data_IF_531380958665
#
_entry.id   IF_531380958665
#
_cell.length_a   1.000
_cell.length_b   1.000
_cell.length_c   1.000
_cell.angle_alpha   90.00
_cell.angle_beta   90.00
_cell.angle_gamma   90.00
#
_symmetry.space_group_name_H-M   'P 1'
#
loop_
_entity.id
_entity.type
_entity.pdbx_description
1 polymer ?
#
# COMPACT_ATOMS: atom_id res chain seq x y z
N UNK A 1 -6.94 13.08 2.62
CA UNK A 1 -5.77 14.07 1.95
C UNK A 1 -4.55 14.09 2.36
N UNK A 2 -3.38 13.27 1.91
CA UNK A 2 -2.20 13.67 2.36
C UNK A 2 -1.38 14.37 3.03
N UNK A 3 -1.21 14.88 4.07
CA UNK A 3 -0.15 16.06 4.28
C UNK A 3 1.23 16.12 2.85
N UNK A 4 1.28 17.06 2.31
CA UNK A 4 2.31 17.50 1.35
C UNK A 4 1.88 16.52 -0.09
N UNK A 5 0.93 16.30 -0.41
CA UNK A 5 0.53 15.33 -1.39
C UNK A 5 0.68 16.74 -2.49
N UNK A 6 0.67 17.71 -1.88
CA UNK A 6 0.33 18.68 -3.73
C UNK A 6 1.71 18.63 -4.25
N UNK A 7 3.01 18.91 -3.37
CA UNK A 7 4.19 19.03 -3.58
C UNK A 7 5.03 17.61 -3.89
N UNK A 8 4.63 16.72 -3.69
CA UNK A 8 4.56 15.41 -4.27
C UNK A 8 3.98 15.18 -5.90
N UNK A 9 2.96 15.30 -5.83
CA UNK A 9 1.87 15.61 -7.46
C UNK A 9 3.05 16.64 -8.58
N UNK A 10 3.15 17.61 -7.96
CA UNK A 10 4.05 18.59 -8.57
C UNK A 10 4.93 17.95 -9.33
N UNK A 11 5.93 18.08 -8.26
CA UNK A 11 7.21 17.06 -8.90
C UNK A 11 6.95 15.65 -9.48
N UNK A 12 6.30 14.80 -9.03
CA UNK A 12 6.22 13.70 -9.91
C UNK A 12 5.48 13.69 -11.25
N UNK A 13 4.56 14.88 -11.59
CA UNK A 13 4.10 14.87 -12.88
C UNK A 13 4.80 14.65 -14.15
N UNK A 14 3.82 13.39 -14.87
CA UNK A 14 4.41 13.08 -15.83
C UNK A 14 5.84 11.64 -15.95
N UNK A 15 5.69 11.87 -14.56
CA UNK A 15 6.12 9.78 -14.14
C UNK A 15 5.41 9.34 -13.84
N UNK A 16 3.90 9.13 -13.49
CA UNK A 16 2.60 8.30 -13.08
C UNK A 16 2.82 6.81 -13.54
N UNK A 17 3.19 6.71 -14.46
CA UNK A 17 4.09 5.17 -15.25
C UNK A 17 5.59 4.68 -14.43
N UNK A 18 5.90 5.72 -13.30
CA UNK A 18 7.39 5.04 -13.48
C UNK A 18 6.82 4.75 -11.55
N UNK A 19 5.76 4.67 -11.16
CA UNK A 19 5.90 4.56 -9.69
C UNK A 19 4.39 4.01 -9.62
N UNK A 20 3.86 3.53 -8.02
CA UNK A 20 2.27 3.04 -7.88
C UNK A 20 2.28 3.33 -6.00
N UNK A 21 1.78 4.63 -5.55
CA UNK A 21 1.01 4.71 -4.35
C UNK A 21 0.37 3.62 -3.92
N UNK A 22 0.78 2.72 -2.78
CA UNK A 22 -0.09 1.99 -2.55
C UNK A 22 -0.57 2.17 -0.76
N UNK A 23 -0.56 1.26 -0.10
CA UNK A 23 -1.11 1.09 1.56
C UNK A 23 -2.07 2.26 1.81
N UNK A 24 -1.88 2.61 3.27
CA UNK A 24 -2.62 3.96 3.68
C UNK A 24 -2.75 5.01 2.25
N UNK A 25 -1.87 5.75 1.90
CA UNK A 25 -2.18 7.08 1.40
C UNK A 25 -2.82 6.70 -0.13
N UNK A 26 -2.89 5.48 -0.67
CA UNK A 26 -3.58 5.17 -1.46
C UNK A 26 -4.85 5.33 -1.59
N UNK A 27 -5.25 4.73 -0.02
CA UNK A 27 -7.11 4.16 0.51
C UNK A 27 -7.43 6.24 0.87
N UNK A 28 -6.69 6.73 0.96
CA UNK A 28 -6.74 7.94 1.39
C UNK A 28 -7.33 8.93 -0.03
N UNK A 29 -6.35 8.88 -1.08
CA UNK A 29 -6.72 9.30 -2.30
C UNK A 29 -7.97 8.62 -2.82
N UNK A 30 -8.22 7.41 -3.09
CA UNK A 30 -9.17 6.92 -3.48
C UNK A 30 -10.21 7.38 -2.54
N UNK A 31 -10.24 6.94 -1.69
CA UNK A 31 -11.61 7.57 -0.68
C UNK A 31 -11.97 9.41 -0.73
N UNK A 32 -11.03 10.07 -1.04
CA UNK A 32 -11.29 11.09 -0.88
C UNK A 32 -11.91 11.65 -2.78
N UNK A 33 -11.40 11.31 -3.21
CA UNK A 33 -12.15 10.91 -4.95
C UNK A 33 -13.45 10.67 -4.71
N UNK A 34 -14.03 10.23 -4.04
CA UNK A 34 -15.48 9.30 -3.45
C UNK A 34 -16.00 10.40 -2.47
N UNK A 35 -15.24 11.83 -1.79
CA UNK A 35 -16.08 12.46 -0.80
C UNK A 35 -15.92 11.26 -0.01
N UNK A 36 -15.29 10.54 0.60
CA UNK A 36 -15.40 9.82 2.14
C UNK A 36 -14.39 9.73 2.45
N UNK A 37 -14.71 10.00 3.64
CA UNK A 37 -13.24 10.60 4.65
C UNK A 37 -12.95 9.24 4.96
N UNK A 38 -11.65 9.31 4.89
CA UNK A 38 -10.86 7.83 5.66
C UNK A 38 -9.43 8.29 6.52
N UNK A 39 -9.26 7.72 7.31
CA UNK A 39 -8.31 8.08 7.83
C UNK A 39 -6.95 8.79 7.66
N UNK A 40 -6.76 9.35 8.46
CA UNK A 40 -5.52 10.33 8.04
C UNK A 40 -4.46 9.44 8.07
N UNK A 41 -3.30 9.73 6.94
CA UNK A 41 -1.71 9.14 7.05
C UNK A 41 -1.18 9.95 6.71
N UNK A 42 0.25 10.16 6.90
CA UNK A 42 1.45 10.65 6.48
C UNK A 42 2.21 10.33 5.71
N UNK A 43 2.30 8.87 5.66
CA UNK A 43 3.35 7.96 5.24
C UNK A 43 3.02 7.57 3.40
N UNK A 44 4.06 8.35 2.58
CA UNK A 44 3.60 7.86 1.24
C UNK A 44 4.28 6.32 1.04
N UNK A 45 3.90 5.38 0.83
CA UNK A 45 4.11 4.00 0.10
C UNK A 45 4.02 3.49 -1.13
N UNK A 46 5.02 3.74 -1.74
CA UNK A 46 5.02 3.54 -3.17
C UNK A 46 6.58 2.29 -4.00
N UNK A 47 5.63 1.87 -4.62
CA UNK A 47 6.05 0.88 -5.47
C UNK A 47 7.09 1.68 -6.57
N UNK A 48 8.04 1.12 -6.83
CA UNK A 48 9.19 1.80 -8.06
C UNK A 48 8.68 0.46 -9.34
N UNK A 49 7.89 1.19 -10.14
CA UNK A 49 8.05 0.42 -12.40
C UNK A 49 8.61 1.13 -12.87
N UNK A 50 10.01 1.05 -12.46
CA UNK A 50 10.89 1.69 -13.80
C UNK A 50 11.31 1.00 -15.26
N UNK A 51 10.65 1.07 -16.09
CA UNK A 51 11.26 0.27 -17.31
C UNK A 51 12.07 1.51 -18.24
N UNK A 52 11.80 2.60 -18.45
CA UNK A 52 12.27 3.46 -20.18
C UNK A 52 12.35 4.66 -18.77
N UNK A 53 11.96 4.92 -17.98
CA UNK A 53 12.20 6.81 -17.74
C UNK A 53 13.37 6.60 -16.06
N UNK A 54 14.00 5.60 -15.73
CA UNK A 54 14.66 5.19 -14.86
C UNK A 54 15.91 5.90 -14.12
N UNK A 55 16.63 7.18 -14.95
CA UNK A 55 17.39 7.70 -14.64
C UNK A 55 16.79 9.09 -14.39
N UNK A 56 15.70 9.49 -15.10
CA UNK A 56 15.51 11.08 -15.32
C UNK A 56 14.87 10.71 -13.32
N UNK A 57 13.85 9.75 -13.05
CA UNK A 57 12.80 9.47 -12.10
C UNK A 57 13.47 9.39 -10.86
N UNK A 58 14.41 8.99 -11.05
CA UNK A 58 15.65 8.93 -9.92
C UNK A 58 16.55 10.03 -9.57
N UNK A 59 16.62 10.71 -10.87
CA UNK A 59 17.28 12.22 -10.51
C UNK A 59 16.40 12.96 -9.94
N UNK A 60 15.59 12.96 -10.30
CA UNK A 60 14.05 13.85 -10.04
C UNK A 60 13.38 13.44 -8.36
N UNK A 61 13.69 12.11 -8.11
CA UNK A 61 13.56 12.18 -7.03
C UNK A 61 14.45 11.73 -5.62
N UNK A 62 15.82 12.24 -6.30
CA UNK A 62 17.11 12.79 -5.25
C UNK A 62 16.81 14.33 -5.00
N UNK A 63 16.10 14.76 -5.99
CA UNK A 63 16.24 16.41 -6.29
C UNK A 63 15.22 16.59 -4.90
N UNK A 64 13.97 15.74 -5.10
CA UNK A 64 13.10 15.79 -4.11
C UNK A 64 13.08 15.88 -2.84
N UNK A 65 13.75 14.81 -2.60
CA UNK A 65 14.35 14.03 -1.67
C UNK A 65 15.64 15.37 -0.27
N UNK A 66 16.64 15.64 -1.23
CA UNK A 66 17.40 17.04 -1.07
C UNK A 66 16.07 18.48 -0.74
N UNK A 67 15.92 18.77 -1.31
CA UNK A 67 14.75 19.90 -1.67
C UNK A 67 13.92 19.97 -0.27
N UNK A 68 13.18 18.55 0.05
CA UNK A 68 12.27 17.78 1.68
C UNK A 68 13.34 17.76 2.97
N UNK A 69 14.93 17.80 2.92
CA UNK A 69 15.55 17.52 3.86
C UNK A 69 15.25 16.38 4.34
N UNK A 70 14.93 15.20 3.60
CA UNK A 70 14.77 14.54 4.50
C UNK A 70 15.66 13.58 4.74
N UNK A 71 15.69 12.80 5.86
CA UNK A 71 16.68 11.96 7.05
C UNK A 71 15.65 10.74 6.00
N UNK A 72 17.35 10.22 5.42
CA UNK A 72 17.29 8.50 4.80
C UNK A 72 17.91 7.62 5.87
N UNK A 73 16.84 6.41 5.95
CA UNK A 73 17.08 5.03 6.33
C UNK A 73 17.15 4.36 5.21
N UNK A 74 17.52 2.83 5.64
CA UNK A 74 17.63 1.88 4.45
C UNK A 74 18.06 0.70 5.18
N UNK A 75 17.62 -0.72 4.04
CA UNK A 75 18.15 -1.69 5.26
C UNK A 75 18.36 -2.43 3.34
N UNK A 76 19.64 -3.06 3.46
CA UNK A 76 19.89 -4.01 2.39
C UNK A 76 19.16 -5.38 2.72
N UNK A 77 18.53 -5.85 1.85
CA UNK A 77 18.43 -7.58 1.96
C UNK A 77 18.99 -7.92 0.06
N UNK A 78 19.51 -9.09 0.22
CA UNK A 78 19.86 -9.97 -1.07
C UNK A 78 18.74 -9.94 -1.78
N UNK A 79 17.29 -9.61 -1.49
CA UNK A 79 16.36 -9.64 -2.55
C UNK A 79 15.34 -8.44 -2.50
N UNK A 80 15.67 -7.15 -1.87
CA UNK A 80 14.69 -6.21 -2.28
C UNK A 80 15.86 -4.99 -1.44
N UNK A 81 15.68 -3.98 -2.25
CA UNK A 81 16.17 -2.39 -1.57
C UNK A 81 14.52 -1.85 -0.73
N UNK A 82 14.71 -1.60 0.30
CA UNK A 82 14.29 -0.50 0.73
C UNK A 82 14.82 1.00 1.27
N UNK A 83 14.25 1.85 0.84
CA UNK A 83 14.28 3.36 1.33
C UNK A 83 13.62 3.98 2.07
N UNK A 84 13.76 4.30 3.29
CA UNK A 84 12.31 5.24 4.26
C UNK A 84 13.42 6.81 4.45
N UNK A 85 12.43 7.45 4.14
CA UNK A 85 12.69 8.69 4.52
C UNK A 85 11.82 9.47 5.28
N UNK A 86 12.20 10.21 6.04
CA UNK A 86 11.69 10.66 7.48
C UNK A 86 11.77 12.14 7.61
N UNK A 87 11.30 12.73 8.43
CA UNK A 87 11.65 13.88 9.10
C UNK A 87 12.02 15.30 8.03
N UNK A 88 10.97 15.23 7.21
CA UNK A 88 11.21 16.22 6.16
C UNK A 88 10.86 17.79 6.88
N UNK A 89 11.01 18.72 6.13
CA UNK A 89 10.45 20.44 6.23
C UNK A 89 9.33 20.38 6.22
N UNK A 90 8.67 21.30 6.15
CA UNK A 90 7.25 21.62 6.54
C UNK A 90 6.60 22.13 5.01
N UNK A 91 5.48 21.22 4.54
CA UNK A 91 4.94 21.30 2.77
C UNK A 91 5.15 20.08 2.33
N UNK A 92 6.15 19.14 2.84
CA UNK A 92 6.45 17.66 2.09
C UNK A 92 5.65 16.29 3.27
N UNK A 93 5.29 15.39 2.29
CA UNK A 93 5.18 14.38 3.14
C UNK A 93 5.71 13.70 4.43
N UNK A 94 5.37 13.39 5.15
CA UNK A 94 5.98 13.61 6.44
C UNK A 94 6.85 12.00 6.45
N UNK A 95 6.88 11.17 6.04
CA UNK A 95 7.59 9.79 5.67
C UNK A 95 7.30 9.35 4.09
N UNK A 96 8.05 9.12 3.52
CA UNK A 96 8.26 8.27 2.57
C UNK A 96 9.20 6.94 2.24
N UNK A 97 7.90 5.79 1.88
CA UNK A 97 8.46 4.68 1.74
C UNK A 97 8.59 4.04 0.22
N UNK A 98 9.91 3.62 0.07
CA UNK A 98 10.26 2.97 -1.46
C UNK A 98 10.49 1.27 -1.43
N UNK A 99 9.55 0.94 -2.18
CA UNK A 99 10.07 -0.66 -2.61
C UNK A 99 10.65 -1.03 -4.07
N UNK A 100 11.38 -1.99 -3.89
CA UNK A 100 11.82 -2.02 -5.19
C UNK A 100 12.16 -3.62 -5.34
N UNK A 101 11.84 -4.12 -6.71
CA UNK A 101 12.21 -5.53 -6.42
C UNK A 101 12.98 -6.52 -7.16
N UNK A 102 14.02 -5.33 -7.63
CA UNK A 102 15.44 -6.21 -8.14
C UNK A 102 16.47 -5.61 -8.36
N UNK A 103 17.54 -6.31 -7.51
CA UNK A 103 18.85 -5.33 -7.06
C UNK A 103 19.63 -4.98 -8.04
N UNK A 104 19.27 -3.60 -8.48
CA UNK A 104 20.22 -2.79 -9.11
C UNK A 104 20.28 -1.15 -8.87
N UNK A 105 19.81 -0.80 -8.13
CA UNK A 105 19.18 0.16 -7.52
C UNK A 105 20.07 0.85 -6.19
N UNK A 106 21.47 1.00 -6.90
CA UNK A 106 21.88 1.97 -5.61
C UNK A 106 21.25 3.45 -6.38
N UNK A 107 20.54 3.64 -5.68
CA UNK A 107 20.28 4.99 -5.69
C UNK A 107 21.19 5.29 -5.00
N UNK A 108 22.35 6.23 -5.31
CA UNK A 108 23.70 5.95 -4.67
C UNK A 108 23.55 7.32 -3.94
N UNK A 109 23.37 7.09 -2.77
CA UNK A 109 22.90 8.01 -1.64
C UNK A 109 24.53 8.95 -1.53
N UNK A 110 24.20 10.29 -1.51
CA UNK A 110 25.10 10.93 -1.26
C UNK A 110 25.02 10.96 0.04
N UNK A 111 26.59 10.69 0.42
CA UNK A 111 26.95 10.83 2.22
C UNK A 111 26.02 11.04 3.03
N UNK A 112 25.74 10.18 4.37
CA UNK A 112 24.78 10.63 5.62
C UNK A 112 23.92 9.79 5.93
N UNK A 113 23.79 8.77 6.26
CA UNK A 113 22.58 7.46 5.99
C UNK A 113 22.89 7.49 7.70
N UNK A 114 21.21 7.19 7.81
CA UNK A 114 21.32 6.68 9.35
C UNK A 114 20.25 5.65 9.55
N UNK A 115 20.89 4.49 10.29
CA UNK A 115 20.31 3.67 10.51
C UNK A 115 18.46 3.81 11.27
N UNK A 116 17.64 3.35 10.41
CA UNK A 116 15.87 3.77 11.21
C UNK A 116 15.72 2.10 11.17
N UNK A 117 15.05 1.98 12.67
CA UNK A 117 14.02 0.64 12.70
C UNK A 117 12.80 1.24 12.32
N UNK A 118 12.65 -0.56 11.87
CA UNK A 118 11.56 -0.62 10.71
C UNK A 118 10.31 -1.32 11.32
N UNK A 119 8.86 -1.29 11.22
CA UNK A 119 8.18 -1.72 11.87
C UNK A 119 7.23 -3.20 11.28
N UNK A 120 6.44 -3.81 12.25
CA UNK A 120 6.17 -5.40 11.45
C UNK A 120 5.44 -4.97 9.98
N UNK A 121 4.46 -3.78 10.37
CA UNK A 121 3.27 -3.42 9.19
C UNK A 121 4.27 -3.81 7.87
N UNK A 122 5.56 -3.16 7.84
CA UNK A 122 6.60 -3.24 6.80
C UNK A 122 7.07 -3.99 5.94
N UNK A 123 7.28 -5.28 7.17
CA UNK A 123 7.92 -6.89 7.00
C UNK A 123 6.81 -7.27 5.77
N UNK A 124 5.32 -6.96 6.43
CA UNK A 124 4.31 -7.84 5.12
C UNK A 124 3.88 -7.25 4.00
N UNK A 125 4.50 -5.48 4.21
CA UNK A 125 3.99 -5.16 2.53
C UNK A 125 5.42 -5.83 1.61
N UNK A 126 6.82 -5.96 2.27
CA UNK A 126 7.92 -6.21 1.39
C UNK A 126 7.49 -7.34 1.22
N UNK A 127 6.71 -8.85 2.10
CA UNK A 127 7.24 -9.51 1.69
C UNK A 127 5.82 -10.32 0.49
N UNK A 128 4.67 -9.25 0.83
CA UNK A 128 4.25 -9.24 -0.40
C UNK A 128 4.69 -9.20 -1.96
N UNK A 129 5.26 -7.88 -1.98
CA UNK A 129 6.26 -7.79 -3.25
C UNK A 129 6.83 -8.27 -3.97
N UNK A 130 7.13 -9.02 -2.96
CA UNK A 130 8.30 -10.42 -3.64
C UNK A 130 7.43 -11.43 -4.45
N UNK A 131 6.15 -11.65 -3.73
CA UNK A 131 5.46 -12.94 -4.50
C UNK A 131 5.15 -12.44 -6.00
N UNK A 132 5.14 -13.24 -7.20
CA UNK A 132 5.25 -12.97 -8.52
C UNK A 132 3.03 -13.10 -8.72
N UNK A 133 2.63 -13.08 -8.12
CA UNK A 133 1.41 -13.34 -8.49
C UNK A 133 0.40 -11.66 -7.71
N UNK A 134 1.32 -11.28 -6.11
CA UNK A 134 1.02 -10.12 -6.22
C UNK A 134 1.55 -8.97 -6.80
N UNK A 135 2.72 -9.16 -7.48
CA UNK A 135 3.48 -7.92 -8.09
C UNK A 135 2.62 -7.89 -9.57
N UNK A 136 2.18 -9.01 -10.28
CA UNK A 136 1.29 -8.83 -11.45
C UNK A 136 -0.14 -8.75 -11.16
N UNK A 137 -0.45 -8.69 -10.20
CA UNK A 137 -2.05 -8.62 -9.74
C UNK A 137 -1.69 -6.74 -9.59
N UNK A 138 -0.64 -6.20 -8.60
CA UNK A 138 -0.82 -4.94 -8.20
C UNK A 138 -0.36 -4.60 -9.66
N UNK A 139 0.17 -4.79 -10.68
CA UNK A 139 0.44 -4.23 -12.13
C UNK A 139 -1.17 -3.61 -12.71
N UNK A 140 -1.59 -5.16 -12.65
CA UNK A 140 -2.92 -4.68 -13.59
C UNK A 140 -4.00 -3.84 -12.70
N UNK A 141 -3.86 -3.35 -11.49
CA UNK A 141 -4.94 -2.76 -10.71
C UNK A 141 -4.36 -1.05 -10.54
N UNK A 142 -3.42 -0.67 -11.78
CA UNK A 142 -3.08 0.60 -11.24
C UNK A 142 -3.80 1.39 -12.06
N UNK A 143 -3.87 3.05 -11.49
CA UNK A 143 -4.56 4.05 -12.00
C UNK A 143 -4.19 4.89 -11.81
N UNK A 144 -4.33 6.46 -12.43
CA UNK A 144 -3.95 7.67 -11.90
C UNK A 144 -5.52 8.65 -11.39
N UNK A 145 -5.13 9.03 -10.28
CA UNK A 145 -6.32 9.65 -9.76
C UNK A 145 -5.29 10.88 -9.30
N UNK A 146 -5.81 11.78 -9.75
CA UNK A 146 -5.62 13.55 -9.90
C UNK A 146 -3.61 13.54 -9.85
N UNK A 147 -3.40 13.10 -10.87
CA UNK A 147 -1.61 13.10 -11.29
C UNK A 147 -0.52 12.33 -9.97
N UNK A 148 -1.37 11.66 -9.22
CA UNK A 148 -1.00 10.59 -8.72
C UNK A 148 -1.29 8.99 -8.84
N UNK A 149 0.05 7.96 -9.84
CA UNK A 149 -0.25 6.73 -9.78
C UNK A 149 -0.55 5.95 -8.97
N UNK A 150 -1.83 5.28 -8.09
CA UNK A 150 -2.12 4.91 -7.36
C UNK A 150 -2.62 3.11 -7.80
N UNK A 151 -2.74 2.19 -6.34
CA UNK A 151 -3.35 1.03 -7.16
C UNK A 151 -5.05 0.94 -6.59
N UNK A 152 -5.81 0.76 -7.54
CA UNK A 152 -7.30 1.35 -7.16
C UNK A 152 -7.86 0.02 -5.65
N UNK A 153 -8.81 0.68 -5.36
CA UNK A 153 -9.46 -0.01 -4.24
C UNK A 153 -9.82 -1.68 -4.12
N UNK A 154 -10.69 -2.01 -5.51
CA UNK A 154 -10.11 -3.30 -5.42
C UNK A 154 -9.39 -4.55 -5.70
N UNK A 155 -8.28 -3.74 -5.85
CA UNK A 155 -6.61 -4.15 -5.82
C UNK A 155 -5.95 -4.55 -4.29
N UNK A 156 -7.10 -2.91 -3.57
CA UNK A 156 -5.95 -2.56 -2.54
C UNK A 156 -6.40 -3.87 -1.48
N UNK A 157 -7.66 -3.99 -1.47
CA UNK A 157 -8.97 -5.18 -0.85
C UNK A 157 -8.03 -6.52 -0.82
N UNK A 158 -7.16 -7.32 -1.60
CA UNK A 158 -6.90 -8.36 -1.55
C UNK A 158 -5.42 -8.15 -0.88
N UNK A 159 -4.48 -7.22 -1.12
CA UNK A 159 -3.28 -6.64 0.51
C UNK A 159 -3.94 -6.81 1.26
N UNK A 160 -4.76 -6.04 1.82
CA UNK A 160 -5.22 -5.86 3.01
C UNK A 160 -5.59 -7.50 3.50
N UNK A 161 -6.32 -8.32 2.75
CA UNK A 161 -6.70 -9.47 3.46
C UNK A 161 -5.43 -10.38 3.60
N UNK A 162 -4.37 -10.69 2.60
CA UNK A 162 -3.36 -11.32 2.82
C UNK A 162 -2.55 -10.33 4.10
N UNK A 163 -2.17 -9.55 4.18
CA UNK A 163 -1.72 -8.62 5.44
C UNK A 163 -2.61 -8.98 6.80
N UNK A 164 -4.04 -9.13 7.00
CA UNK A 164 -4.15 -9.71 7.92
C UNK A 164 -3.85 -11.38 8.36
N UNK A 165 -4.29 -11.92 7.29
CA UNK A 165 -3.63 -13.38 7.21
C UNK A 165 -2.81 -13.69 7.95
N UNK A 166 -1.65 -13.16 7.30
CA UNK A 166 -0.32 -13.23 7.53
C UNK A 166 -0.01 -12.79 9.04
N UNK A 167 -0.55 -11.90 9.36
CA UNK A 167 -0.83 -11.02 11.11
C UNK A 167 -1.42 -12.41 11.43
N UNK A 168 -2.14 -13.07 11.64
CA UNK A 168 -2.96 -14.14 11.67
C UNK A 168 -2.38 -15.15 12.18
N UNK A 169 -1.89 -15.49 11.29
CA UNK A 169 -0.95 -16.79 11.31
C UNK A 169 0.69 -16.94 12.10
N UNK A 170 1.43 -15.20 12.08
CA UNK A 170 1.97 -14.95 12.91
C UNK A 170 2.01 -15.22 14.58
N UNK A 171 0.49 -14.51 15.08
CA UNK A 171 -0.30 -14.48 16.02
C UNK A 171 -0.09 -16.14 16.58
N UNK A 172 -0.73 -16.84 15.81
CA UNK A 172 -0.75 -18.56 15.86
C UNK A 172 0.46 -18.99 16.39
N UNK A 173 1.26 -18.69 15.93
CA UNK A 173 2.85 -19.10 16.06
C UNK A 173 3.64 -18.58 17.23
N UNK A 174 3.14 -17.49 18.02
CA UNK A 174 3.49 -16.86 19.38
C UNK A 174 4.40 -15.75 18.93
N UNK A 175 4.45 -15.00 18.07
CA UNK A 175 5.08 -13.66 17.24
C UNK A 175 4.53 -12.59 18.20
N UNK A 176 4.83 -12.02 17.93
CA UNK A 176 4.59 -10.45 18.62
C UNK A 176 3.48 -9.85 17.08
N UNK A 177 2.78 -9.17 17.26
CA UNK A 177 1.73 -9.06 16.67
C UNK A 177 0.95 -7.21 17.10
N UNK A 178 1.10 -6.91 16.17
CA UNK A 178 0.38 -5.17 16.50
C UNK A 178 -0.91 -5.33 16.38
N UNK A 179 -1.75 -5.46 17.52
CA UNK A 179 -3.08 -5.59 17.23
C UNK A 179 -3.66 -4.08 17.16
N UNK A 180 -3.71 -3.24 16.41
CA UNK A 180 -3.57 -1.87 16.01
C UNK A 180 -3.68 -2.40 14.22
N UNK A 181 -2.66 -2.87 13.45
CA UNK A 181 -2.42 -3.24 12.58
C UNK A 181 -3.48 -4.03 12.11
N UNK A 182 -3.44 -5.10 12.80
CA UNK A 182 -4.12 -6.26 12.54
C UNK A 182 -5.65 -5.95 12.45
N UNK A 183 -6.34 -5.10 13.19
CA UNK A 183 -7.73 -4.59 13.36
C UNK A 183 -7.83 -3.92 11.85
N UNK A 184 -7.01 -2.93 11.60
CA UNK A 184 -6.66 -2.07 10.95
C UNK A 184 -6.69 -2.64 9.14
N UNK A 185 -6.16 -3.50 8.92
CA UNK A 185 -6.31 -4.47 7.86
C UNK A 185 -7.71 -5.18 7.66
N UNK A 186 -8.24 -5.61 8.65
CA UNK A 186 -9.43 -6.36 8.19
C UNK A 186 -10.13 -5.16 8.37
N UNK A 187 -10.27 -4.05 8.72
CA UNK A 187 -11.14 -2.83 8.79
C UNK A 187 -11.33 -2.15 7.43
N UNK A 188 -9.81 -1.98 6.84
CA UNK A 188 -9.71 -1.50 5.40
C UNK A 188 -10.50 -2.12 4.04
N UNK A 189 -10.54 -3.69 4.63
CA UNK A 189 -11.42 -4.51 3.45
C UNK A 189 -12.76 -3.74 3.72
N UNK A 190 -13.58 -4.06 4.44
CA UNK A 190 -14.56 -3.20 4.68
C UNK A 190 -15.19 -1.79 4.02
N UNK A 191 -14.27 -1.14 5.04
CA UNK A 191 -14.48 0.35 4.28
C UNK A 191 -14.16 0.54 2.78
N UNK A 192 -12.97 0.30 2.06
CA UNK A 192 -12.73 -0.17 0.63
C UNK A 192 -13.94 -0.30 -0.28
N UNK A 193 -14.57 -1.38 0.29
CA UNK A 193 -15.71 -1.72 -0.42
C UNK A 193 -16.93 -0.96 -1.05
N UNK A 194 -17.02 0.06 -0.11
CA UNK A 194 -18.03 1.38 -0.68
C UNK A 194 -17.55 1.89 -1.99
N UNK A 195 -16.20 1.86 -2.11
CA UNK A 195 -15.93 2.67 -3.09
C UNK A 195 -15.69 1.31 -4.73
N UNK A 196 -16.01 0.76 -4.39
CA UNK A 196 -15.52 -0.40 -5.77
C UNK A 196 -16.57 -0.83 -6.24
N UNK A 197 -16.40 -0.64 -7.47
CA UNK A 197 -17.53 -0.86 -8.76
C UNK A 197 -18.20 -2.21 -8.25
N UNK A 198 -19.31 -2.50 -8.41
CA UNK A 198 -20.27 -3.67 -7.83
C UNK A 198 -20.16 -4.60 -9.28
N UNK A 199 -20.17 -3.91 -10.78
CA UNK A 199 -20.12 -5.07 -12.13
C UNK A 199 -18.99 -5.18 -12.42
N UNK A 200 -18.03 -5.43 -11.85
CA UNK A 200 -16.72 -5.72 -12.15
C UNK A 200 -15.83 -6.82 -11.53
N UNK A 201 -15.59 -7.98 -12.03
CA UNK A 201 -15.01 -9.03 -11.23
C UNK A 201 -13.70 -8.93 -11.99
N UNK A 202 -12.91 -9.44 -10.40
CA UNK A 202 -11.53 -9.53 -10.84
C UNK A 202 -10.90 -10.20 -10.58
N UNK A 203 -9.68 -10.86 -12.05
CA UNK A 203 -8.91 -11.98 -11.77
C UNK A 203 -8.02 -12.02 -10.54
N UNK A 204 -8.44 -13.05 -10.15
CA UNK A 204 -7.38 -13.94 -8.77
C UNK A 204 -6.41 -15.31 -9.17
N UNK A 205 -5.70 -15.18 -9.26
CA UNK A 205 -4.75 -16.59 -9.09
C UNK A 205 -3.34 -16.70 -8.39
N UNK A 206 -3.03 -17.76 -7.95
CA UNK A 206 -1.94 -18.29 -6.86
C UNK A 206 -2.12 -17.06 -5.84
N UNK A 207 -1.40 -17.17 -5.00
CA UNK A 207 -1.08 -16.69 -3.70
C UNK A 207 -1.99 -15.50 -3.63
N UNK A 208 -2.64 -14.79 -4.37
CA UNK A 208 -3.65 -14.10 -4.11
C UNK A 208 -5.29 -14.57 -3.76
N UNK A 209 -5.45 -15.60 -4.91
CA UNK A 209 -6.65 -16.29 -4.70
C UNK A 209 -6.90 -17.15 -3.37
N UNK A 210 -6.01 -17.56 -3.20
CA UNK A 210 -5.77 -18.54 -1.71
C UNK A 210 -5.64 -17.65 -0.69
N UNK A 211 -5.19 -16.34 -0.32
CA UNK A 211 -5.01 -15.39 0.73
C UNK A 211 -6.79 -14.47 0.83
N UNK A 212 -7.60 -14.39 -0.32
CA UNK A 212 -8.61 -13.65 -0.36
C UNK A 212 -9.86 -15.23 0.09
N UNK A 213 -9.72 -16.96 -0.30
CA UNK A 213 -10.05 -17.67 0.65
C UNK A 213 -9.95 -17.84 1.54
N UNK A 214 -8.58 -17.79 2.43
CA UNK A 214 -8.25 -17.81 3.82
C UNK A 214 -9.21 -16.96 4.75
N UNK A 215 -8.74 -15.79 3.90
CA UNK A 215 -9.68 -14.20 4.77
C UNK A 215 -10.97 -14.45 5.30
N UNK A 216 -11.73 -14.75 3.78
CA UNK A 216 -13.01 -14.94 3.84
C UNK A 216 -13.80 -16.20 4.52
N UNK A 217 -12.66 -17.06 4.59
CA UNK A 217 -13.13 -18.62 5.81
C UNK A 217 -12.63 -18.12 7.01
N UNK A 218 -11.53 -17.14 7.38
CA UNK A 218 -11.17 -16.81 8.62
C UNK A 218 -11.99 -15.90 9.33
N UNK A 219 -12.21 -14.98 8.92
CA UNK A 219 -13.07 -13.64 9.38
C UNK A 219 -14.23 -13.55 9.75
N UNK A 220 -14.85 -14.53 9.34
CA UNK A 220 -16.25 -15.11 10.06
C UNK A 220 -16.28 -14.96 11.31
N UNK A 221 -15.26 -15.55 12.01
CA UNK A 221 -14.86 -15.86 13.15
C UNK A 221 -14.76 -14.36 14.18
N UNK A 222 -14.78 -13.44 13.06
CA UNK A 222 -14.65 -11.75 14.09
C UNK A 222 -15.55 -11.07 13.85
N UNK A 223 -16.52 -10.55 14.43
CA UNK A 223 -17.83 -9.80 14.16
C UNK A 223 -17.01 -8.53 13.81
N UNK A 224 -17.85 -7.89 12.90
CA UNK A 224 -17.14 -6.70 12.51
C UNK A 224 -18.34 -5.68 12.58
N UNK A 225 -18.77 -4.74 12.97
CA UNK A 225 -19.86 -3.50 12.98
C UNK A 225 -19.83 -2.49 11.19
N UNK A 226 -20.72 -3.33 10.26
CA UNK A 226 -20.14 -2.46 8.79
C UNK A 226 -20.70 -1.60 8.76
N UNK A 227 -21.78 -1.24 10.03
CA UNK A 227 -22.38 0.25 9.51
C UNK A 227 -21.24 1.65 10.04
N UNK A 228 -19.99 1.29 11.36
CA UNK A 228 -19.15 1.94 11.80
C UNK A 228 -18.10 1.94 10.53
N UNK A 229 -18.19 1.53 9.47
CA UNK A 229 -17.29 1.17 8.41
C UNK A 229 -17.88 1.82 7.22
N UNK A 230 -18.94 2.79 7.43
CA UNK A 230 -19.79 2.85 6.07
C UNK A 230 -21.12 2.35 5.23
N UNK A 231 -20.77 0.75 5.69
CA UNK A 231 -21.46 -0.04 5.13
C UNK A 231 -22.35 -0.20 5.73
N UNK A 232 -24.35 -0.05 4.95
CA UNK A 232 -25.67 -0.43 5.75
C UNK A 232 -26.05 -1.86 5.23
N UNK A 233 -24.93 -2.79 5.25
CA UNK A 233 -25.71 -4.05 4.96
C UNK A 233 -24.52 -5.17 5.99
N UNK A 234 -24.98 -6.14 5.95
CA UNK A 234 -24.71 -7.22 7.27
C UNK A 234 -23.17 -7.79 6.95
N UNK A 235 -22.55 -8.19 7.85
CA UNK A 235 -21.05 -8.60 7.20
C UNK A 235 -21.23 -9.61 6.55
N UNK A 236 -22.31 -10.80 6.24
CA UNK A 236 -22.64 -11.79 5.72
C UNK A 236 -22.76 -11.32 4.21
N UNK A 237 -23.70 -10.43 3.68
CA UNK A 237 -23.64 -9.53 2.77
C UNK A 237 -22.56 -9.13 1.82
N UNK A 238 -21.93 -8.54 2.85
CA UNK A 238 -20.14 -8.24 2.64
C UNK A 238 -19.11 -8.98 1.95
N UNK A 239 -19.35 -10.19 2.88
CA UNK A 239 -18.44 -11.11 2.52
C UNK A 239 -19.25 -11.94 0.85
N UNK A 240 -20.50 -11.94 1.07
CA UNK A 240 -20.87 -12.99 -0.63
C UNK A 240 -20.62 -11.31 -1.90
N UNK A 241 -20.77 -10.56 -1.73
CA UNK A 241 -20.00 -9.81 -2.50
C UNK A 241 -18.48 -9.89 -2.21
N UNK A 242 -17.50 -9.57 -2.04
CA UNK A 242 -15.95 -9.88 -2.26
C UNK A 242 -15.77 -11.79 -2.56
N UNK A 243 -16.65 -12.51 -2.38
CA UNK A 243 -16.72 -13.60 -3.20
C UNK A 243 -17.20 -13.71 -4.36
N UNK A 244 -18.21 -13.07 -5.03
CA UNK A 244 -18.74 -12.91 -6.27
C UNK A 244 -17.84 -11.80 -7.10
N UNK A 245 -17.23 -11.05 -6.49
CA UNK A 245 -16.10 -10.66 -7.27
C UNK A 245 -14.63 -11.11 -7.28
N UNK A 246 -14.21 -11.63 -6.65
CA UNK A 246 -12.98 -12.00 -6.87
C UNK A 246 -12.67 -13.62 -6.62
N UNK A 247 -13.36 -14.71 -6.19
CA UNK A 247 -13.96 -16.21 -6.44
C UNK A 247 -14.62 -16.73 -7.88
#
# INVERSE_FOLDING_TARGET
>A
MVAGIDSFRDKFRGFEDCYTVIGGAACDILMSEADIDFRLTKDIDMILILEDKKEEFAKNFWEYIKEGKYKCGWKNSDKMHFYRFTEPIDGYPVMIELFSRKPGYNLEVEEGIIPIHIDDDTSSLSAILLNDDFYDFMLKGRRVVDGISVLGADYIIPFKMYAWVDLKRRKSKGEHVNERDYKKHKNDVFRLLQIVAPEVNIETEGLVRESIEAFLTEVISEPVRTEQLGLQISMEDVLEILRSKYL
#
